data_IF_604208066423
#
_entry.id   IF_604208066423
#
_cell.length_a   1.000
_cell.length_b   1.000
_cell.length_c   1.000
_cell.angle_alpha   90.00
_cell.angle_beta   90.00
_cell.angle_gamma   90.00
#
_symmetry.space_group_name_H-M   'P 1'
#
loop_
_entity.id
_entity.type
_entity.pdbx_description
1 polymer ?
#
# COMPACT_ATOMS: atom_id res chain seq x y z
N UNK A 1 -3.72 -7.26 -16.47
CA UNK A 1 -3.61 -8.03 -14.75
C UNK A 1 -4.08 -7.04 -14.03
N UNK A 2 -5.24 -7.19 -13.16
CA UNK A 2 -5.65 -6.90 -11.87
C UNK A 2 -4.20 -6.28 -11.02
N UNK A 3 -3.75 -5.15 -10.98
CA UNK A 3 -2.83 -4.52 -9.30
C UNK A 3 -3.42 -4.51 -8.29
N UNK A 4 -4.64 -4.91 -7.99
CA UNK A 4 -4.95 -5.07 -6.86
C UNK A 4 -4.83 -6.96 -6.19
N UNK A 5 -4.40 -7.10 -7.26
CA UNK A 5 -4.20 -9.06 -7.11
C UNK A 5 -2.61 -9.11 -7.17
N UNK A 6 -1.90 -8.31 -7.04
CA UNK A 6 -0.30 -8.64 -7.19
C UNK A 6 -0.32 -8.67 -6.03
N UNK A 7 0.33 -9.26 -5.20
CA UNK A 7 0.95 -9.39 -3.71
C UNK A 7 2.66 -9.27 -3.95
N UNK A 8 3.23 -7.91 -3.21
CA UNK A 8 4.38 -7.67 -3.74
C UNK A 8 4.97 -8.17 -2.29
N UNK A 9 5.77 -8.70 -1.69
CA UNK A 9 6.06 -8.99 -0.64
C UNK A 9 7.34 -7.85 0.12
N UNK A 10 7.17 -7.50 1.16
CA UNK A 10 7.46 -6.35 1.86
C UNK A 10 9.21 -6.40 1.60
N UNK A 11 10.25 -7.08 1.49
CA UNK A 11 11.53 -7.89 1.35
C UNK A 11 11.82 -7.31 0.07
N UNK A 12 10.83 -7.36 -1.00
CA UNK A 12 11.55 -6.41 -2.12
C UNK A 12 11.62 -4.78 -2.20
N UNK A 13 11.20 -4.03 -0.75
CA UNK A 13 10.88 -3.01 -0.78
C UNK A 13 11.75 -2.50 0.31
N UNK A 14 12.83 -1.65 -0.18
CA UNK A 14 13.63 -1.12 0.61
C UNK A 14 13.03 0.58 0.98
N UNK A 15 13.30 0.45 2.39
CA UNK A 15 12.82 1.91 2.79
C UNK A 15 14.07 2.92 2.97
N UNK A 16 14.01 4.03 2.42
CA UNK A 16 15.10 5.30 2.23
C UNK A 16 14.88 5.83 3.15
N UNK A 17 13.17 6.27 3.34
CA UNK A 17 12.97 7.47 4.63
C UNK A 17 11.76 7.58 4.86
N UNK A 18 11.03 8.75 5.57
CA UNK A 18 10.08 9.69 5.87
C UNK A 18 10.11 10.67 4.82
N UNK A 19 8.89 10.96 4.41
CA UNK A 19 8.74 12.21 3.52
C UNK A 19 7.38 12.84 3.35
N UNK A 20 6.15 12.32 4.35
CA UNK A 20 4.99 12.62 5.05
C UNK A 20 4.29 11.94 6.11
N UNK A 21 3.22 12.65 6.43
CA UNK A 21 2.34 11.81 7.15
C UNK A 21 1.10 11.90 6.47
N UNK A 22 0.01 10.97 6.26
CA UNK A 22 -1.20 11.30 6.13
C UNK A 22 -2.22 10.46 7.40
N UNK A 23 -3.25 10.17 7.06
CA UNK A 23 -4.51 10.72 8.19
C UNK A 23 -4.27 9.14 8.63
N UNK A 24 -3.85 8.27 8.33
CA UNK A 24 -3.91 6.68 8.80
C UNK A 24 -2.31 6.31 8.40
N UNK A 25 -1.52 7.04 8.13
CA UNK A 25 -0.32 6.22 7.57
C UNK A 25 0.81 6.95 7.29
N UNK A 26 2.11 6.38 7.40
CA UNK A 26 3.12 7.39 7.49
C UNK A 26 3.46 7.25 5.42
N UNK A 27 4.27 8.01 5.14
CA UNK A 27 4.49 8.15 3.78
C UNK A 27 6.02 8.48 3.40
N UNK A 28 6.53 7.02 3.21
CA UNK A 28 8.29 6.48 3.21
C UNK A 28 8.25 6.97 1.47
N UNK A 29 9.44 7.21 1.56
CA UNK A 29 10.38 6.83 -0.15
C UNK A 29 11.12 5.57 0.13
N UNK A 30 10.42 5.14 -0.87
CA UNK A 30 11.23 3.19 -0.78
C UNK A 30 11.97 3.31 -2.32
N UNK A 31 13.06 2.45 -2.21
CA UNK A 31 13.61 1.67 -3.30
C UNK A 31 12.94 0.35 -3.69
N UNK A 32 11.90 0.40 -4.54
CA UNK A 32 11.43 -1.39 -4.76
C UNK A 32 11.74 -1.78 -6.47
N UNK A 33 12.04 -3.32 -6.08
CA UNK A 33 12.18 -4.09 -7.34
C UNK A 33 11.31 -4.66 -8.15
N UNK A 34 10.26 -3.99 -9.31
CA UNK A 34 9.43 -4.93 -10.13
C UNK A 34 9.48 -6.48 -10.22
N UNK A 35 8.14 -7.02 -10.50
CA UNK A 35 8.40 -7.99 -10.85
C UNK A 35 8.91 -8.46 -11.95
N UNK A 36 9.45 -7.82 -13.18
CA UNK A 36 10.38 -7.94 -14.12
C UNK A 36 11.54 -7.68 -13.73
N UNK A 37 12.24 -7.64 -12.52
CA UNK A 37 13.27 -6.66 -11.96
C UNK A 37 13.68 -5.21 -12.17
N UNK A 38 12.63 -4.74 -12.57
CA UNK A 38 12.56 -2.92 -13.05
C UNK A 38 12.88 -2.42 -11.39
N UNK A 39 14.05 -1.61 -11.37
CA UNK A 39 14.34 -0.67 -9.75
C UNK A 39 13.46 0.57 -9.86
N UNK A 40 12.70 0.97 -8.97
CA UNK A 40 11.90 2.26 -9.12
C UNK A 40 12.42 2.65 -7.50
N UNK A 41 12.01 4.24 -7.96
CA UNK A 41 12.01 5.14 -6.50
C UNK A 41 10.34 5.63 -6.56
N UNK A 42 9.77 5.15 -5.70
CA UNK A 42 8.57 5.13 -5.35
C UNK A 42 8.13 5.76 -3.60
N UNK A 43 7.03 6.53 -3.50
CA UNK A 43 6.37 6.70 -1.89
C UNK A 43 5.74 5.56 -1.86
N UNK A 44 5.86 4.88 -0.38
CA UNK A 44 4.57 3.97 0.32
C UNK A 44 3.98 4.85 1.36
N UNK A 45 2.99 4.54 1.22
CA UNK A 45 2.25 4.66 2.47
C UNK A 45 2.00 3.21 3.19
N UNK A 46 2.74 3.65 4.53
CA UNK A 46 2.60 2.51 5.88
C UNK A 46 1.43 2.59 6.58
N UNK A 47 1.13 1.91 6.61
CA UNK A 47 -0.19 1.65 7.11
C UNK A 47 0.20 1.18 8.83
N UNK A 48 0.32 1.75 9.77
CA UNK A 48 0.77 1.47 10.82
C UNK A 48 -0.57 1.28 11.85
N UNK A 49 -1.12 0.07 11.67
CA UNK A 49 -2.51 0.19 12.45
C UNK A 49 -1.55 -0.25 13.73
N UNK A 50 -1.75 0.42 14.71
CA UNK A 50 -0.76 0.18 16.09
C UNK A 50 -1.44 -0.89 16.83
N UNK A 51 -0.31 -1.74 17.66
CA UNK A 51 -1.07 -2.97 18.05
C UNK A 51 -2.34 -2.47 18.93
N UNK A 52 -2.71 -1.13 19.69
CA UNK A 52 -3.84 -0.63 20.18
C UNK A 52 -4.90 -0.51 19.36
N UNK A 53 -4.99 0.24 18.44
CA UNK A 53 -5.91 -0.11 17.06
C UNK A 53 -6.26 -1.21 16.45
N UNK A 54 -5.45 -2.19 16.26
CA UNK A 54 -5.44 -4.06 15.94
C UNK A 54 -6.87 -4.18 16.63
N UNK A 55 -7.76 -5.12 16.02
CA UNK A 55 -9.03 -5.75 15.80
C UNK A 55 -10.19 -4.62 16.56
N UNK A 56 -9.65 -3.30 16.65
CA UNK A 56 -10.45 -2.62 17.10
C UNK A 56 -11.65 -1.79 15.31
N UNK A 57 -12.89 -1.27 16.06
CA UNK A 57 -13.04 -0.76 14.53
C UNK A 57 -12.46 0.35 14.14
N UNK A 58 -11.62 1.59 14.99
CA UNK A 58 -10.87 2.07 14.53
C UNK A 58 -9.54 1.62 13.51
N UNK A 59 -9.27 0.69 13.65
CA UNK A 59 -7.99 -0.12 13.26
C UNK A 59 -8.77 -0.72 11.54
N UNK A 60 -10.00 -1.34 12.01
CA UNK A 60 -10.46 -1.79 10.12
C UNK A 60 -10.95 -0.55 9.73
N UNK A 61 -11.08 0.43 10.19
CA UNK A 61 -11.82 1.53 9.18
C UNK A 61 -10.46 1.97 8.63
N UNK A 62 -9.16 1.86 9.21
CA UNK A 62 -8.20 2.61 8.49
C UNK A 62 -7.83 1.82 7.76
N UNK A 63 -7.31 0.47 7.75
CA UNK A 63 -7.57 -0.53 6.42
C UNK A 63 -8.64 -0.53 5.47
N UNK A 64 -10.05 -0.07 5.97
CA UNK A 64 -10.90 -0.65 4.85
C UNK A 64 -10.24 1.17 3.82
N UNK A 65 -10.20 2.17 4.57
CA UNK A 65 -9.64 3.74 3.37
C UNK A 65 -8.68 3.63 2.95
N UNK A 66 -7.61 2.97 3.46
CA UNK A 66 -6.46 2.51 2.39
C UNK A 66 -6.72 1.51 1.20
N UNK A 67 -7.39 0.13 1.82
CA UNK A 67 -7.63 -0.09 0.38
C UNK A 67 -8.68 0.53 -0.48
N UNK A 68 -9.30 1.43 0.32
CA UNK A 68 -10.46 1.80 -1.24
C UNK A 68 -9.81 3.15 -1.96
N UNK A 69 -8.61 3.72 -1.13
CA UNK A 69 -7.89 4.72 -2.41
C UNK A 69 -6.99 4.02 -3.30
N UNK A 70 -6.36 2.73 -2.65
CA UNK A 70 -5.67 2.39 -3.44
C UNK A 70 -6.04 1.55 -4.50
N UNK A 71 -7.79 0.92 -4.48
CA UNK A 71 -8.49 0.77 -5.60
C UNK A 71 -8.87 1.63 -6.34
N UNK A 72 -9.33 3.02 -6.14
CA UNK A 72 -9.34 3.94 -6.72
C UNK A 72 -8.18 4.34 -7.73
N UNK A 73 -6.98 4.83 -7.21
CA UNK A 73 -5.64 5.12 -8.09
C UNK A 73 -4.93 3.71 -8.84
N UNK A 74 -5.78 2.39 -8.24
CA UNK A 74 -4.97 1.08 -9.64
C UNK A 74 -6.11 1.56 -11.10
N UNK A 75 -7.35 2.68 -10.59
CA UNK A 75 -7.73 2.61 -11.76
C UNK A 75 -7.30 3.50 -12.77
N UNK A 76 -7.08 4.90 -12.24
CA UNK A 76 -6.52 5.46 -12.93
C UNK A 76 -4.97 5.99 -13.34
N UNK A 77 -5.11 5.89 -14.40
CA UNK A 77 -3.40 5.98 -15.49
C UNK A 77 -3.56 7.81 -16.14
N UNK A 78 -3.15 8.47 -15.28
CA UNK A 78 -3.59 9.95 -16.20
C UNK A 78 -2.28 10.91 -15.65
N UNK A 79 -1.48 11.85 -16.29
CA UNK A 79 -0.53 12.66 -16.05
C UNK A 79 -0.38 13.10 -14.94
N UNK A 80 -1.92 13.98 -14.51
CA UNK A 80 -1.69 14.51 -13.19
C UNK A 80 -2.27 14.00 -12.09
N UNK A 81 -2.44 12.64 -12.32
CA UNK A 81 -2.85 11.78 -10.65
C UNK A 81 -1.61 11.23 -10.67
N UNK A 82 -1.13 11.00 -9.27
CA UNK A 82 -0.29 9.65 -8.52
C UNK A 82 -0.63 8.73 -8.72
N UNK A 83 0.20 7.74 -9.67
CA UNK A 83 -0.40 6.14 -10.46
C UNK A 83 0.21 5.63 -9.43
N UNK A 84 -0.86 4.57 -8.90
CA UNK A 84 -0.25 3.23 -8.22
C UNK A 84 0.51 2.42 -9.49
N UNK A 85 2.19 2.28 -9.37
CA UNK A 85 2.63 1.83 -10.36
C UNK A 85 2.75 0.13 -10.01
N UNK A 86 2.98 0.10 -8.56
CA UNK A 86 3.24 -1.93 -8.49
C UNK A 86 2.15 -1.97 -7.69
N UNK A 87 1.75 -1.82 -6.69
CA UNK A 87 -0.27 -2.43 -5.74
C UNK A 87 0.17 -1.90 -4.57
N UNK A 88 -0.52 -2.97 -3.29
CA UNK A 88 -0.75 -2.79 -2.65
C UNK A 88 0.30 -4.23 -1.65
N UNK A 89 1.10 -4.19 -0.51
CA UNK A 89 2.19 -5.02 -0.04
C UNK A 89 1.61 -5.37 1.54
N UNK A 90 1.29 -6.62 1.93
CA UNK A 90 0.95 -7.37 3.10
C UNK A 90 2.29 -8.16 3.50
N UNK A 91 2.35 -7.75 5.07
CA UNK A 91 3.32 -8.78 5.53
C UNK A 91 2.60 -10.39 5.93
N UNK A 92 1.32 -10.48 5.94
CA UNK A 92 0.67 -11.89 5.92
C UNK A 92 0.12 -11.89 4.45
N UNK A 93 0.00 -13.13 4.29
CA UNK A 93 -0.98 -13.29 3.29
C UNK A 93 -2.36 -12.69 3.31
N UNK A 94 -2.94 -11.71 3.01
CA UNK A 94 -4.35 -11.21 2.95
C UNK A 94 -5.35 -12.16 3.62
N UNK A 95 -5.94 -12.24 4.49
CA UNK A 95 -6.82 -13.49 5.06
C UNK A 95 -7.92 -13.21 3.96
N UNK A 96 -8.55 -14.50 3.28
CA UNK A 96 -9.41 -14.33 2.72
C UNK A 96 -10.63 -13.61 3.17
N UNK A 97 -10.56 -12.16 3.06
CA UNK A 97 -11.73 -11.52 3.52
C UNK A 97 -12.72 -11.18 2.36
N UNK A 98 -13.92 -12.22 2.29
CA UNK A 98 -15.10 -11.92 1.22
C UNK A 98 -15.18 -10.26 1.64
N UNK A 99 -14.77 -9.46 0.77
CA UNK A 99 -15.38 -8.15 0.82
C UNK A 99 -17.05 -8.32 0.66
N UNK A 100 -17.74 -9.45 0.74
CA UNK A 100 -18.95 -9.93 -0.12
C UNK A 100 -19.61 -10.22 1.45
#
# INVERSE_FOLDING_TARGET
MDRLSMYYPTRMIKQIGMIGEGNFCQVQKVEQVGPEGDERVAAMKACHVSNELKGTQAGRMASIEILHEARILAGFSNYTFITMFYGICFDEPIPKVSFL
#
